data_IF_472736599614
#
_entry.id   IF_472736599614
#
_cell.length_a   1.000
_cell.length_b   1.000
_cell.length_c   1.000
_cell.angle_alpha   90.00
_cell.angle_beta   90.00
_cell.angle_gamma   90.00
#
_symmetry.space_group_name_H-M   'P 1'
#
loop_
_entity.id
_entity.type
_entity.pdbx_description
1 polymer ?
#
# COMPACT_ATOMS: atom_id res chain seq x y z
N UNK A 1 30.97 15.98 -5.42
CA UNK A 1 29.64 16.44 -5.35
C UNK A 1 29.07 14.52 -5.27
N UNK A 2 28.53 14.47 -4.06
CA UNK A 2 28.47 13.18 -3.91
C UNK A 2 27.14 13.47 -3.04
N UNK A 3 26.14 14.33 -3.84
CA UNK A 3 24.40 14.01 -3.12
C UNK A 3 24.45 12.75 -3.64
N UNK A 4 24.68 11.78 -2.89
CA UNK A 4 23.74 10.47 -2.88
C UNK A 4 22.49 11.01 -2.51
N UNK A 5 21.45 11.29 -3.53
CA UNK A 5 19.99 11.87 -3.02
C UNK A 5 19.39 10.26 -1.99
N UNK A 6 19.29 11.20 -0.90
CA UNK A 6 18.59 10.15 0.57
C UNK A 6 17.74 9.33 -0.46
N UNK A 7 16.54 10.10 -0.92
CA UNK A 7 15.46 9.51 -2.19
C UNK A 7 15.76 8.19 -2.32
N UNK A 8 16.77 8.15 -2.78
CA UNK A 8 17.14 6.45 -3.23
C UNK A 8 17.70 5.04 -2.84
N UNK A 9 17.83 5.93 -1.41
CA UNK A 9 18.56 4.32 -0.06
C UNK A 9 17.35 4.27 0.52
N UNK A 10 15.72 5.16 1.02
CA UNK A 10 15.17 5.34 2.12
C UNK A 10 13.61 5.80 1.46
N UNK A 11 13.12 5.51 0.51
CA UNK A 11 12.18 5.52 -0.32
C UNK A 11 10.80 5.39 0.56
N UNK A 12 9.66 5.97 0.38
CA UNK A 12 8.33 4.91 1.26
C UNK A 12 7.68 3.64 1.08
N UNK A 13 8.44 3.15 -0.25
CA UNK A 13 8.40 1.60 -0.93
C UNK A 13 8.79 0.70 -0.16
N UNK A 14 10.53 1.06 0.06
CA UNK A 14 10.65 -0.06 1.45
C UNK A 14 9.99 -0.40 2.49
N UNK A 15 9.56 1.17 3.14
CA UNK A 15 8.80 1.09 4.47
C UNK A 15 7.61 0.01 4.67
N UNK A 16 6.73 0.56 3.14
CA UNK A 16 5.52 -0.07 2.88
C UNK A 16 5.80 -1.59 3.01
N UNK A 17 6.66 -2.01 2.43
CA UNK A 17 6.83 -3.28 2.29
C UNK A 17 6.86 -4.22 3.31
N UNK A 18 7.68 -3.74 4.46
CA UNK A 18 8.60 -4.23 5.88
C UNK A 18 7.44 -3.61 6.46
N UNK A 19 6.30 -2.63 6.90
CA UNK A 19 5.17 -2.75 7.29
C UNK A 19 3.87 -4.09 6.83
N UNK A 20 3.70 -4.08 5.46
CA UNK A 20 3.15 -5.11 4.91
C UNK A 20 3.54 -6.49 5.20
N UNK A 21 4.27 -6.70 6.29
CA UNK A 21 5.06 -8.17 6.65
C UNK A 21 5.06 -7.63 8.20
N UNK A 22 5.04 -7.22 8.94
CA UNK A 22 4.81 -6.91 10.00
C UNK A 22 3.25 -7.22 11.04
N UNK A 23 3.60 -8.19 12.00
CA UNK A 23 1.93 -8.05 12.79
C UNK A 23 1.15 -7.18 12.71
N UNK A 24 0.36 -6.55 12.81
CA UNK A 24 -1.04 -5.31 12.74
C UNK A 24 -0.85 -4.52 14.01
N UNK A 25 -0.79 -5.54 14.56
CA UNK A 25 -0.15 -4.22 16.49
C UNK A 25 0.75 -3.54 16.08
N UNK A 26 2.29 -4.49 15.62
CA UNK A 26 3.30 -3.55 15.14
C UNK A 26 3.10 -2.22 14.27
N UNK A 27 2.47 -2.72 12.98
CA UNK A 27 1.97 -1.97 12.01
C UNK A 27 0.95 -0.45 12.52
N UNK A 28 0.08 -1.03 13.09
CA UNK A 28 -0.62 0.14 13.19
C UNK A 28 0.11 1.11 14.57
N UNK A 29 0.69 0.59 15.38
CA UNK A 29 1.60 1.69 16.15
C UNK A 29 3.10 2.68 15.96
N UNK A 30 3.60 2.05 14.55
CA UNK A 30 4.20 2.69 13.96
C UNK A 30 3.63 4.10 12.78
N UNK A 31 2.37 3.17 12.48
CA UNK A 31 2.23 4.08 11.47
C UNK A 31 0.93 5.54 12.27
N UNK A 32 1.37 4.96 13.00
CA UNK A 32 -0.11 6.38 14.78
C UNK A 32 1.30 7.17 14.38
N UNK A 33 2.76 6.86 14.91
CA UNK A 33 3.66 7.44 15.49
C UNK A 33 3.90 8.69 14.08
N UNK A 34 3.87 7.57 12.47
CA UNK A 34 4.21 8.67 11.69
C UNK A 34 3.11 9.85 11.02
N UNK A 35 1.89 9.21 11.42
CA UNK A 35 0.28 9.93 11.02
C UNK A 35 0.94 11.13 12.05
N UNK A 36 1.11 10.94 13.29
CA UNK A 36 1.16 12.01 14.53
C UNK A 36 2.30 13.23 14.16
N UNK A 37 3.64 12.65 13.25
CA UNK A 37 4.68 13.51 12.88
C UNK A 37 4.67 14.19 11.18
N UNK A 38 4.15 13.43 10.19
CA UNK A 38 4.04 13.62 9.18
C UNK A 38 2.63 13.18 8.31
N UNK A 39 1.48 13.31 8.23
CA UNK A 39 0.33 12.94 7.90
C UNK A 39 0.49 12.63 6.28
N UNK A 40 1.46 13.17 5.56
CA UNK A 40 1.63 13.33 3.98
C UNK A 40 2.32 12.24 3.70
N UNK A 41 3.68 11.78 4.56
CA UNK A 41 4.33 10.73 4.40
C UNK A 41 3.60 9.08 5.26
N UNK A 42 2.66 9.53 5.86
CA UNK A 42 2.27 8.75 6.54
C UNK A 42 0.78 8.12 5.00
N UNK A 43 0.08 9.24 4.63
CA UNK A 43 -1.00 8.57 3.41
C UNK A 43 0.13 7.76 2.40
N UNK A 44 0.94 8.35 1.77
CA UNK A 44 2.10 7.92 0.83
C UNK A 44 2.07 6.39 1.42
N UNK A 45 2.68 5.84 2.23
CA UNK A 45 2.92 4.70 2.95
C UNK A 45 1.39 4.07 2.78
N UNK A 46 0.36 4.63 3.13
CA UNK A 46 -0.66 3.79 3.14
C UNK A 46 -1.45 3.32 1.71
N UNK A 47 -0.95 4.00 0.70
CA UNK A 47 -1.13 3.86 -0.70
C UNK A 47 0.02 2.67 -1.39
N UNK A 48 0.92 2.67 -0.35
CA UNK A 48 2.09 1.30 -0.77
C UNK A 48 1.58 0.14 0.17
N UNK A 49 0.98 0.02 0.83
CA UNK A 49 0.23 -0.75 1.69
C UNK A 49 -1.01 -1.66 1.38
N UNK A 50 -1.68 -0.93 0.55
CA UNK A 50 -2.69 -1.48 0.19
C UNK A 50 -2.72 -3.01 -0.61
N UNK A 51 -2.96 -3.95 -0.25
CA UNK A 51 -2.68 -5.12 -0.30
C UNK A 51 -3.86 -5.88 -1.33
N UNK A 52 -3.56 -6.76 -2.27
CA UNK A 52 -4.78 -6.91 -3.36
C UNK A 52 -5.60 -7.76 -2.45
N UNK A 53 -5.40 -8.66 -1.46
CA UNK A 53 -6.22 -8.91 -0.26
C UNK A 53 -6.94 -8.31 0.30
N UNK A 54 -7.02 -7.23 0.66
CA UNK A 54 -8.05 -5.88 0.86
C UNK A 54 -8.92 -5.65 0.17
N UNK A 55 -8.69 -6.77 -0.92
CA UNK A 55 -10.19 -6.42 -1.98
C UNK A 55 -11.79 -7.57 -1.19
N UNK A 56 -10.92 -8.62 -0.38
CA UNK A 56 -12.17 -9.07 0.17
C UNK A 56 -13.21 -8.63 1.29
N UNK A 57 -12.52 -7.16 1.88
CA UNK A 57 -13.19 -6.68 2.61
C UNK A 57 -14.10 -5.76 1.71
N UNK A 58 -13.62 -5.51 0.38
CA UNK A 58 -14.88 -4.41 -0.32
C UNK A 58 -16.37 -5.10 -0.37
N UNK A 59 -17.01 -3.74 -0.01
CA UNK A 59 -18.69 -4.15 -0.59
C UNK A 59 -18.61 -4.62 -1.96
N UNK A 60 -19.78 -5.12 -2.44
CA UNK A 60 -20.44 -5.63 -3.84
C UNK A 60 -20.49 -4.25 -4.70
N UNK A 61 -20.62 -3.44 -3.83
CA UNK A 61 -21.50 -2.01 -4.79
C UNK A 61 -19.98 -1.22 -4.74
N UNK A 62 -18.61 -1.69 -4.37
CA UNK A 62 -17.17 -1.34 -4.09
C UNK A 62 -16.75 -2.17 -5.34
N UNK A 63 -16.83 -3.14 -5.12
CA UNK A 63 -16.45 -4.41 -5.94
C UNK A 63 -16.91 -4.18 -7.29
N UNK A 64 -17.95 -4.01 -7.55
CA UNK A 64 -18.87 -3.47 -8.93
C UNK A 64 -18.21 -2.57 -9.51
N UNK A 65 -17.92 -1.15 -8.97
CA UNK A 65 -17.30 -0.13 -9.37
C UNK A 65 -16.20 -0.41 -9.83
N UNK A 66 -15.21 -0.89 -9.29
CA UNK A 66 -13.54 -1.32 -9.06
C UNK A 66 -13.62 -2.27 -10.76
N UNK A 67 -14.89 -3.29 -11.13
CA UNK A 67 -14.67 -4.14 -12.00
C UNK A 67 -14.81 -3.31 -13.52
N UNK A 68 -15.72 -2.22 -12.90
CA UNK A 68 -15.73 -1.04 -14.47
C UNK A 68 -15.01 -0.33 -14.51
N UNK A 69 -14.18 0.32 -13.54
CA UNK A 69 -12.94 1.02 -14.01
C UNK A 69 -11.68 0.68 -14.08
N UNK A 70 -11.49 -0.95 -13.75
CA UNK A 70 -10.36 -1.37 -13.69
C UNK A 70 -10.45 -2.06 -15.62
N UNK A 71 -9.38 -2.12 -16.15
CA UNK A 71 -9.45 -3.00 -17.76
C UNK A 71 -9.04 -4.27 -17.68
N UNK A 72 -9.90 -4.97 -17.82
CA UNK A 72 -9.69 -6.44 -17.77
C UNK A 72 -8.84 -7.52 -18.20
N UNK A 73 -7.97 -6.66 -18.71
CA UNK A 73 -6.65 -7.43 -19.17
C UNK A 73 -5.49 -7.50 -17.77
N UNK A 74 -5.69 -6.35 -16.92
CA UNK A 74 -5.01 -5.79 -15.73
C UNK A 74 -5.31 -6.76 -14.72
N UNK A 75 -6.97 -7.10 -14.54
CA UNK A 75 -7.58 -7.56 -13.64
C UNK A 75 -7.31 -9.36 -13.73
N UNK A 76 -7.61 -9.52 -14.92
CA UNK A 76 -6.71 -10.99 -15.16
C UNK A 76 -4.82 -11.41 -14.63
N UNK A 77 -4.53 -10.87 -15.20
CA UNK A 77 -3.12 -10.48 -14.09
C UNK A 77 -3.24 -10.68 -12.92
N UNK A 78 -3.50 -9.69 -12.53
CA UNK A 78 -4.02 -9.31 -11.06
C UNK A 78 -4.04 -10.55 -10.34
N UNK A 79 -5.48 -11.47 -10.97
CA UNK A 79 -6.17 -12.37 -10.59
C UNK A 79 -5.32 -13.61 -10.83
N UNK A 80 -4.38 -13.77 -11.57
CA UNK A 80 -3.64 -14.79 -11.44
C UNK A 80 -2.73 -15.33 -10.72
N UNK A 81 -1.61 -14.16 -10.17
CA UNK A 81 -1.19 -13.97 -9.12
C UNK A 81 -1.28 -13.68 -7.74
N UNK A 82 -2.71 -13.81 -7.61
CA UNK A 82 -3.45 -13.53 -6.52
C UNK A 82 -3.07 -14.95 -5.80
N UNK A 83 -2.90 -15.17 -4.26
CA UNK A 83 -2.50 -16.02 -3.25
C UNK A 83 -3.92 -17.26 -3.45
#
# INVERSE_FOLDING_TARGET
>A
SLFIDSQQLGGVQPIAEMLNVMDKNTEQNIMARVEEKDPELAEEIRKLMFVFEDIIFIDDRGMQTLLKDVPNDKLVVALKTAP
#
